data_IF_674907556972
#
_entry.id   IF_674907556972
#
_cell.length_a   1.000
_cell.length_b   1.000
_cell.length_c   1.000
_cell.angle_alpha   90.00
_cell.angle_beta   90.00
_cell.angle_gamma   90.00
#
_symmetry.space_group_name_H-M   'P 1'
#
loop_
_entity.id
_entity.type
_entity.pdbx_description
1 polymer ?
#
# COMPACT_ATOMS: atom_id res chain seq x y z
N UNK A 1 5.04 -41.14 -5.03
CA UNK A 1 6.24 -41.48 -5.37
C UNK A 1 7.01 -40.35 -6.39
N UNK A 2 8.04 -40.03 -6.40
CA UNK A 2 9.19 -38.82 -6.66
C UNK A 2 8.83 -37.60 -6.71
N UNK A 3 9.02 -36.87 -6.25
CA UNK A 3 9.55 -35.04 -6.19
C UNK A 3 10.42 -35.14 -7.27
N UNK A 4 10.44 -33.99 -8.52
CA UNK A 4 11.31 -33.95 -9.08
C UNK A 4 12.31 -32.30 -8.52
N UNK A 5 13.31 -32.04 -8.27
CA UNK A 5 14.14 -30.97 -7.74
C UNK A 5 14.78 -30.93 -8.65
N UNK A 6 14.55 -29.59 -9.49
CA UNK A 6 15.90 -29.37 -10.78
C UNK A 6 16.92 -28.40 -9.95
N UNK A 7 18.23 -28.66 -10.03
CA UNK A 7 19.30 -27.64 -9.02
C UNK A 7 19.85 -26.98 -10.26
N UNK A 8 20.36 -25.89 -9.94
CA UNK A 8 20.69 -25.19 -11.43
C UNK A 8 22.04 -24.17 -10.69
N UNK A 9 23.08 -25.57 -10.50
CA UNK A 9 24.43 -24.61 -9.86
C UNK A 9 25.35 -25.51 -10.86
N UNK A 10 25.68 -25.47 -11.84
CA UNK A 10 26.46 -25.38 -12.83
C UNK A 10 27.03 -24.08 -13.78
N UNK A 11 27.49 -23.09 -13.49
CA UNK A 11 27.68 -22.28 -14.25
C UNK A 11 28.85 -21.40 -12.97
N UNK A 12 29.92 -21.77 -12.39
CA UNK A 12 30.90 -21.42 -11.73
C UNK A 12 32.34 -22.04 -11.31
N UNK A 13 33.22 -21.75 -13.12
CA UNK A 13 35.06 -22.38 -12.09
C UNK A 13 35.34 -21.93 -13.59
N UNK A 14 36.01 -20.69 -13.54
CA UNK A 14 37.25 -20.95 -14.57
C UNK A 14 38.53 -21.46 -14.38
N UNK A 15 39.43 -21.46 -14.78
CA UNK A 15 41.27 -21.86 -14.90
C UNK A 15 41.41 -23.06 -15.54
N UNK A 16 42.47 -23.89 -15.61
CA UNK A 16 43.53 -23.06 -16.14
C UNK A 16 44.01 -24.15 -17.75
N UNK A 17 44.78 -23.53 -18.00
CA UNK A 17 45.74 -23.29 -19.71
C UNK A 17 46.07 -24.88 -20.31
N UNK A 18 45.97 -24.70 -21.77
CA UNK A 18 47.07 -25.70 -22.36
C UNK A 18 47.29 -24.69 -23.59
N UNK A 19 49.18 -24.71 -23.21
CA UNK A 19 49.66 -23.96 -24.75
C UNK A 19 49.86 -24.89 -25.57
N UNK A 20 50.04 -24.50 -26.92
CA UNK A 20 50.80 -24.94 -27.31
C UNK A 20 50.97 -23.71 -28.93
N UNK A 21 52.31 -23.62 -28.97
CA UNK A 21 53.15 -22.24 -30.06
C UNK A 21 52.92 -21.96 -31.33
N UNK A 22 53.15 -20.68 -31.69
CA UNK A 22 53.62 -20.69 -33.46
C UNK A 22 54.70 -19.24 -33.27
N UNK A 23 55.85 -18.82 -33.05
CA UNK A 23 56.36 -17.66 -33.35
C UNK A 23 56.32 -16.82 -34.71
N UNK A 24 55.68 -15.16 -33.99
CA UNK A 24 56.33 -14.63 -35.37
C UNK A 24 57.32 -13.36 -34.74
N UNK A 25 58.28 -13.52 -34.99
CA UNK A 25 59.19 -12.11 -34.77
C UNK A 25 58.55 -10.88 -34.92
N UNK A 26 58.56 -9.75 -33.71
CA UNK A 26 58.71 -8.60 -33.93
C UNK A 26 59.08 -8.21 -33.18
N UNK A 27 59.94 -7.32 -33.41
CA UNK A 27 60.70 -6.32 -32.74
C UNK A 27 60.27 -5.57 -31.19
N UNK A 28 60.85 -5.46 -30.32
CA UNK A 28 60.03 -4.93 -28.72
C UNK A 28 59.97 -3.47 -29.10
N UNK A 29 58.51 -3.42 -28.27
CA UNK A 29 58.00 -1.68 -28.20
C UNK A 29 58.46 -1.30 -26.85
N UNK A 30 59.18 0.39 -27.40
CA UNK A 30 59.81 0.86 -26.49
C UNK A 30 59.18 1.07 -25.11
N UNK A 31 59.80 1.18 -23.97
CA UNK A 31 58.74 1.11 -22.62
C UNK A 31 58.16 2.42 -22.31
N UNK A 32 56.73 2.00 -21.80
CA UNK A 32 55.86 3.03 -21.43
C UNK A 32 56.69 4.25 -20.42
N UNK A 33 56.15 5.14 -20.47
CA UNK A 33 56.74 6.34 -19.54
C UNK A 33 55.76 6.48 -18.27
N UNK A 34 56.92 6.40 -17.28
CA UNK A 34 56.43 6.41 -16.06
C UNK A 34 55.13 7.20 -15.76
N UNK A 35 54.16 6.50 -14.44
CA UNK A 35 53.06 6.71 -14.30
C UNK A 35 53.08 8.35 -13.24
N UNK A 36 52.54 9.25 -13.56
CA UNK A 36 52.34 10.55 -12.96
C UNK A 36 52.46 10.33 -11.56
N UNK A 37 53.17 11.43 -10.78
CA UNK A 37 53.20 10.60 -9.13
C UNK A 37 51.66 11.07 -8.34
N UNK A 38 51.62 10.16 -7.84
CA UNK A 38 50.12 10.06 -6.48
C UNK A 38 50.20 11.58 -5.98
N UNK A 39 49.15 12.68 -6.04
CA UNK A 39 49.22 13.20 -4.96
C UNK A 39 48.97 12.99 -3.20
N UNK A 40 49.54 13.71 -2.46
CA UNK A 40 50.29 13.39 -1.55
C UNK A 40 48.40 13.29 -0.56
N UNK A 41 48.08 12.65 -0.06
CA UNK A 41 47.12 13.14 1.03
C UNK A 41 47.39 13.69 2.15
N UNK A 42 46.66 14.86 2.33
CA UNK A 42 47.03 15.86 3.52
C UNK A 42 46.74 15.40 4.84
N UNK A 43 47.67 15.30 5.68
CA UNK A 43 47.07 14.55 6.75
C UNK A 43 46.53 15.37 7.69
N UNK A 44 45.50 15.12 8.37
CA UNK A 44 44.62 16.10 9.06
C UNK A 44 45.67 16.68 10.40
N UNK A 45 45.62 18.07 10.23
CA UNK A 45 46.02 19.27 11.30
C UNK A 45 45.48 18.29 12.62
N UNK A 46 46.72 18.45 13.69
CA UNK A 46 46.28 18.05 15.31
C UNK A 46 45.16 19.10 15.98
N UNK A 47 44.67 18.31 16.17
CA UNK A 47 43.14 19.32 17.17
C UNK A 47 44.08 20.23 18.14
N UNK A 48 43.78 21.24 18.21
CA UNK A 48 44.35 21.90 18.91
C UNK A 48 44.22 21.51 20.41
N UNK A 49 45.32 21.27 21.90
CA UNK A 49 44.47 20.81 23.17
C UNK A 49 43.19 21.42 23.27
N UNK A 50 43.32 22.89 22.95
CA UNK A 50 42.43 23.89 23.38
C UNK A 50 40.71 23.00 23.06
N UNK A 51 40.78 22.49 21.67
CA UNK A 51 39.72 22.29 20.88
C UNK A 51 38.93 20.88 21.84
N UNK A 52 39.66 19.90 21.88
CA UNK A 52 39.85 18.98 22.65
C UNK A 52 39.31 18.69 24.00
N UNK A 53 39.67 19.82 24.69
CA UNK A 53 39.44 20.37 26.51
C UNK A 53 38.04 20.69 26.50
N UNK A 54 37.69 21.63 24.81
CA UNK A 54 36.04 22.06 24.64
C UNK A 54 35.44 21.08 24.67
N UNK A 55 35.47 20.12 23.95
CA UNK A 55 34.68 19.06 23.25
C UNK A 55 34.64 18.27 24.94
N UNK A 56 35.61 17.64 25.28
CA UNK A 56 35.38 16.97 26.50
C UNK A 56 34.59 18.05 27.82
N UNK A 57 35.09 19.35 27.83
CA UNK A 57 33.82 19.84 28.76
C UNK A 57 32.45 19.93 28.16
N UNK A 58 32.21 19.70 27.11
CA UNK A 58 30.92 20.05 26.15
C UNK A 58 30.36 18.52 27.04
N UNK A 59 31.15 17.62 26.60
CA UNK A 59 30.80 15.79 26.71
C UNK A 59 30.06 16.15 28.22
N UNK A 60 30.75 16.18 29.25
CA UNK A 60 30.69 16.09 30.50
C UNK A 60 29.95 17.01 31.26
N UNK A 61 29.32 18.18 30.41
CA UNK A 61 28.04 18.82 30.84
C UNK A 61 27.01 18.46 30.00
N UNK A 62 27.12 17.88 29.14
CA UNK A 62 25.52 17.17 28.39
C UNK A 62 25.31 15.42 29.52
N UNK A 63 26.42 14.75 29.94
CA UNK A 63 26.03 14.01 30.38
C UNK A 63 25.48 14.07 32.24
N UNK A 64 26.22 15.42 32.95
CA UNK A 64 24.96 16.14 34.05
C UNK A 64 23.92 16.25 33.68
N UNK A 65 23.89 17.12 32.66
CA UNK A 65 22.08 17.64 32.28
C UNK A 65 21.38 16.51 32.15
N UNK A 66 21.82 15.39 31.14
CA UNK A 66 20.96 14.33 30.83
C UNK A 66 20.80 13.27 32.37
N UNK A 67 21.67 13.33 33.09
CA UNK A 67 21.52 12.24 34.46
C UNK A 67 20.74 12.95 35.28
N UNK A 68 20.76 14.78 35.82
CA UNK A 68 19.87 15.48 36.34
C UNK A 68 18.58 15.68 35.74
N UNK A 69 18.09 15.77 34.27
CA UNK A 69 17.05 15.21 34.15
C UNK A 69 16.21 13.90 34.34
N UNK A 70 17.10 12.60 33.80
CA UNK A 70 16.63 11.33 34.24
C UNK A 70 15.80 11.34 35.88
N UNK A 71 17.12 12.20 36.79
CA UNK A 71 16.44 11.72 38.13
C UNK A 71 15.43 12.84 38.24
N UNK A 72 15.11 13.49 37.69
CA UNK A 72 13.95 14.85 37.83
C UNK A 72 12.50 13.93 37.48
N UNK A 73 12.91 13.44 36.24
CA UNK A 73 11.97 12.86 35.52
C UNK A 73 11.47 11.36 36.31
N UNK A 74 12.45 10.93 36.62
CA UNK A 74 12.00 9.43 37.99
C UNK A 74 11.54 10.18 39.26
N UNK A 75 11.77 11.37 39.78
CA UNK A 75 11.22 11.68 40.94
C UNK A 75 10.04 12.14 40.76
N UNK A 76 9.89 12.57 39.73
CA UNK A 76 8.25 13.07 38.87
C UNK A 76 7.34 11.91 38.44
N UNK A 77 7.84 11.11 37.95
CA UNK A 77 7.28 9.57 37.75
C UNK A 77 7.51 8.49 38.29
N UNK A 78 6.98 8.92 39.81
CA UNK A 78 6.63 7.14 40.97
C UNK A 78 5.84 7.00 40.24
N UNK A 79 6.12 5.73 40.00
CA UNK A 79 4.85 4.30 39.54
C UNK A 79 3.67 4.38 40.41
N UNK A 80 3.95 4.93 41.87
CA UNK A 80 2.92 5.12 43.16
C UNK A 80 1.71 5.77 43.13
N UNK A 81 2.13 6.74 42.24
CA UNK A 81 0.94 8.22 42.24
C UNK A 81 0.41 7.98 40.87
N UNK A 82 0.40 7.11 40.14
CA UNK A 82 -0.85 6.68 39.51
C UNK A 82 -1.52 6.24 39.89
N UNK A 83 -3.20 6.17 40.73
CA UNK A 83 -3.76 6.19 40.98
C UNK A 83 -4.41 5.76 40.00
N UNK A 84 -5.09 3.85 39.85
CA UNK A 84 -5.54 3.33 38.86
C UNK A 84 -6.71 3.97 38.67
N UNK A 85 -7.52 4.96 38.58
CA UNK A 85 -8.36 5.67 38.69
C UNK A 85 -8.13 7.12 37.64
N UNK A 86 -6.82 7.16 37.50
CA UNK A 86 -5.95 8.28 36.39
C UNK A 86 -5.32 6.96 34.99
N UNK A 87 -5.45 5.98 34.72
CA UNK A 87 -4.77 5.43 34.04
C UNK A 87 -6.25 5.02 33.16
N UNK A 88 -7.52 4.92 33.82
CA UNK A 88 -8.59 4.41 33.20
C UNK A 88 -9.08 5.84 32.20
N UNK A 89 -9.59 7.09 33.30
CA UNK A 89 -9.58 8.23 32.84
C UNK A 89 -8.74 8.50 31.20
N UNK A 90 -7.53 8.37 31.01
CA UNK A 90 -6.81 8.51 30.14
C UNK A 90 -6.95 8.04 28.76
N UNK A 91 -7.27 6.61 29.09
CA UNK A 91 -7.60 5.69 28.51
C UNK A 91 -8.64 5.86 27.60
N UNK A 92 -9.97 6.13 28.56
CA UNK A 92 -10.65 6.20 28.02
C UNK A 92 -11.50 7.94 27.17
N UNK A 93 -10.27 8.72 27.68
CA UNK A 93 -10.31 10.62 26.74
C UNK A 93 -9.56 9.63 25.50
N UNK A 94 -8.09 9.28 25.63
CA UNK A 94 -7.64 8.64 24.22
C UNK A 94 -8.18 7.26 23.39
N UNK A 95 -8.81 6.80 23.65
CA UNK A 95 -9.75 5.45 23.03
C UNK A 95 -10.50 6.30 22.38
N UNK A 96 -11.15 6.92 22.44
CA UNK A 96 -12.28 7.90 21.57
C UNK A 96 -11.22 8.71 20.51
N UNK A 97 -10.68 9.04 20.02
CA UNK A 97 -9.72 9.72 18.93
C UNK A 97 -9.28 8.56 17.86
N UNK A 98 -9.49 7.35 17.88
CA UNK A 98 -9.25 6.45 17.17
C UNK A 98 -10.23 6.35 16.31
N UNK A 99 -11.60 6.35 16.50
CA UNK A 99 -12.70 6.29 16.18
C UNK A 99 -13.56 7.59 15.85
N UNK A 100 -13.03 7.98 15.35
CA UNK A 100 -14.19 9.71 14.59
C UNK A 100 -13.98 9.49 13.32
N UNK A 101 -14.54 8.55 12.76
CA UNK A 101 -15.01 8.88 11.30
C UNK A 101 -16.35 8.25 11.34
N UNK A 102 -17.46 8.10 12.13
CA UNK A 102 -18.82 7.66 11.84
C UNK A 102 -19.59 8.67 12.28
N UNK A 103 -20.96 9.11 11.73
CA UNK A 103 -21.78 10.31 12.34
C UNK A 103 -22.72 9.05 13.10
N UNK A 104 -22.87 9.62 14.81
CA UNK A 104 -23.71 9.14 15.47
C UNK A 104 -23.79 10.54 16.55
N UNK A 105 -24.68 11.24 16.21
CA UNK A 105 -25.37 12.25 16.67
C UNK A 105 -26.24 11.05 17.40
N UNK A 106 -26.08 10.24 19.09
CA UNK A 106 -26.85 9.65 19.89
C UNK A 106 -26.72 9.46 21.34
N UNK A 107 -25.18 8.90 21.30
CA UNK A 107 -24.45 8.61 22.05
C UNK A 107 -23.95 9.09 23.22
N UNK A 108 -23.58 10.77 22.94
CA UNK A 108 -22.91 11.31 24.00
C UNK A 108 -23.65 11.52 25.48
N UNK A 109 -24.78 10.98 25.60
CA UNK A 109 -25.58 11.68 26.57
C UNK A 109 -25.46 10.50 27.78
N UNK A 110 -24.74 9.94 27.53
CA UNK A 110 -25.46 8.72 29.14
C UNK A 110 -23.78 7.80 29.73
N UNK A 111 -22.88 8.26 28.79
CA UNK A 111 -21.44 8.12 29.61
C UNK A 111 -20.86 9.39 30.64
N UNK A 112 -21.13 10.66 30.16
CA UNK A 112 -21.12 11.63 30.64
C UNK A 112 -21.26 11.73 31.86
N UNK A 113 -22.38 11.04 32.68
CA UNK A 113 -23.14 10.70 34.17
C UNK A 113 -22.33 10.48 35.34
N UNK A 114 -21.75 9.30 34.72
CA UNK A 114 -20.41 8.48 35.68
C UNK A 114 -18.80 8.52 35.77
N UNK A 115 -18.56 9.58 34.95
CA UNK A 115 -17.14 10.07 35.34
C UNK A 115 -16.78 11.11 36.17
N UNK A 116 -15.50 10.06 36.73
CA UNK A 116 -14.99 11.15 38.01
C UNK A 116 -14.64 12.58 38.30
N UNK A 117 -15.19 13.01 38.98
CA UNK A 117 -14.84 14.56 39.16
C UNK A 117 -13.47 15.10 38.70
N UNK A 118 -12.67 14.19 39.18
CA UNK A 118 -10.89 14.16 38.45
C UNK A 118 -11.28 14.18 37.25
N UNK A 119 -11.13 13.52 36.70
CA UNK A 119 -11.09 13.11 35.44
C UNK A 119 -12.22 13.72 34.16
N UNK A 120 -13.14 14.73 34.78
CA UNK A 120 -13.83 15.98 34.62
C UNK A 120 -12.82 17.07 34.29
N UNK A 121 -12.42 17.38 35.49
CA UNK A 121 -11.36 18.26 35.55
C UNK A 121 -9.96 18.07 34.15
N UNK A 122 -9.83 17.08 34.62
CA UNK A 122 -8.25 17.00 32.84
C UNK A 122 -8.80 16.78 31.91
N UNK A 123 -9.99 16.21 31.64
CA UNK A 123 -11.03 16.59 29.87
C UNK A 123 -11.08 18.33 30.17
N UNK A 124 -11.23 19.39 30.84
CA UNK A 124 -11.35 20.53 30.43
C UNK A 124 -10.11 21.24 30.20
N UNK A 125 -9.08 20.56 31.56
CA UNK A 125 -7.76 21.50 31.35
C UNK A 125 -6.93 20.73 29.97
N UNK A 126 -7.20 19.91 29.48
CA UNK A 126 -6.58 19.15 28.07
C UNK A 126 -7.14 19.99 27.11
N UNK A 127 -8.44 20.03 26.93
CA UNK A 127 -9.15 21.46 26.48
C UNK A 127 -8.45 22.59 26.33
N UNK A 128 -8.66 22.72 27.48
CA UNK A 128 -7.97 23.98 27.37
C UNK A 128 -6.37 24.82 27.01
N UNK A 129 -5.71 23.33 27.54
CA UNK A 129 -3.97 23.26 26.95
C UNK A 129 -4.21 23.31 25.08
N UNK A 130 -4.87 22.76 24.58
CA UNK A 130 -5.13 22.68 23.16
C UNK A 130 -5.62 23.79 22.32
N UNK A 131 -6.83 24.73 23.30
CA UNK A 131 -7.05 25.75 22.25
C UNK A 131 -5.81 26.82 22.69
N UNK A 132 -5.31 27.04 23.81
CA UNK A 132 -3.97 27.18 23.91
C UNK A 132 -2.60 27.46 23.31
N UNK A 133 -2.89 25.90 22.97
CA UNK A 133 -1.60 25.40 21.65
C UNK A 133 -2.10 26.17 20.40
N UNK A 134 -3.42 26.05 20.06
CA UNK A 134 -3.55 26.23 18.84
C UNK A 134 -3.62 27.41 18.60
N UNK A 135 -3.72 28.57 19.57
CA UNK A 135 -3.51 30.03 19.59
C UNK A 135 -2.72 30.67 19.41
N UNK A 136 -1.80 29.89 19.59
CA UNK A 136 -0.22 30.28 20.48
C UNK A 136 0.39 29.75 19.12
N UNK A 137 -0.13 28.90 18.06
CA UNK A 137 0.38 28.62 16.61
C UNK A 137 0.04 28.98 15.77
N UNK A 138 -1.72 29.74 15.85
CA UNK A 138 -2.00 30.84 14.84
C UNK A 138 -1.46 32.29 15.31
N UNK A 139 -0.91 32.62 16.21
CA UNK A 139 -0.05 34.11 16.46
C UNK A 139 1.38 33.71 15.81
N UNK A 140 1.68 32.50 15.56
CA UNK A 140 3.14 32.41 15.44
C UNK A 140 3.19 31.65 13.87
N UNK A 141 1.94 32.20 12.95
CA UNK A 141 1.89 31.80 11.08
C UNK A 141 2.30 30.87 10.73
N UNK A 142 1.97 29.97 11.89
CA UNK A 142 2.64 28.14 11.26
C UNK A 142 1.11 28.18 10.77
N UNK A 143 0.66 28.18 9.78
CA UNK A 143 -0.20 27.89 9.06
C UNK A 143 -0.23 26.47 8.27
N UNK A 144 0.11 25.64 9.06
CA UNK A 144 0.59 24.27 8.93
C UNK A 144 -0.28 23.11 9.47
N UNK A 145 -1.67 23.77 10.11
CA UNK A 145 -3.19 23.26 10.43
C UNK A 145 -3.85 23.50 10.28
N UNK A 146 -4.06 24.13 9.03
CA UNK A 146 -5.61 24.20 8.59
C UNK A 146 -5.51 22.40 8.04
N UNK A 147 -5.69 21.51 8.30
CA UNK A 147 -5.99 20.27 7.96
C UNK A 147 -7.50 20.66 7.13
N UNK A 148 -7.62 21.28 6.08
CA UNK A 148 -8.18 20.56 5.08
C UNK A 148 -7.93 19.19 4.94
N UNK A 149 -8.81 18.62 5.31
CA UNK A 149 -9.01 17.24 5.04
C UNK A 149 -7.90 16.16 4.24
N UNK A 150 -7.16 15.38 4.70
CA UNK A 150 -6.30 15.15 3.88
C UNK A 150 -7.35 14.70 2.04
N UNK A 151 -7.06 15.33 1.20
CA UNK A 151 -8.04 14.89 -0.04
C UNK A 151 -8.12 13.57 -0.41
N UNK A 152 -8.35 12.80 0.10
CA UNK A 152 -8.82 11.12 0.38
C UNK A 152 -8.31 10.61 -1.22
N UNK A 153 -7.32 10.16 -0.84
CA UNK A 153 -6.29 9.50 -2.19
C UNK A 153 -7.04 8.63 -2.70
N UNK A 154 -7.67 9.07 -4.27
CA UNK A 154 -8.57 8.36 -5.40
C UNK A 154 -8.07 7.20 -5.26
N UNK A 155 -9.35 6.17 -4.57
CA UNK A 155 -9.10 4.42 -4.50
C UNK A 155 -10.28 3.62 -5.22
N UNK A 156 -10.42 2.99 -5.28
CA UNK A 156 -12.17 2.33 -5.34
C UNK A 156 -11.78 0.42 -4.78
N UNK A 157 -12.18 0.07 -4.52
CA UNK A 157 -12.64 -1.74 -4.21
C UNK A 157 -13.94 -1.81 -4.50
N UNK A 158 -14.38 -2.65 -5.93
CA UNK A 158 -15.74 -2.94 -6.33
C UNK A 158 -16.14 -4.49 -6.42
N UNK A 159 -16.87 -4.72 -5.67
CA UNK A 159 -17.29 -6.17 -5.32
C UNK A 159 -18.38 -6.58 -6.88
N UNK A 160 -18.79 -8.23 -7.03
CA UNK A 160 -19.68 -8.12 -8.26
C UNK A 160 -20.91 -8.14 -7.38
N UNK A 161 -21.74 -8.18 -7.75
CA UNK A 161 -23.29 -7.83 -7.18
C UNK A 161 -23.52 -9.22 -7.92
N UNK A 162 -23.98 -10.26 -7.18
CA UNK A 162 -24.81 -11.46 -7.40
C UNK A 162 -26.17 -12.20 -7.32
N UNK A 163 -26.79 -10.63 -7.68
CA UNK A 163 -28.22 -10.62 -8.17
C UNK A 163 -28.27 -10.12 -9.92
N UNK A 164 -27.15 -9.76 -10.34
CA UNK A 164 -26.79 -9.40 -11.72
C UNK A 164 -25.93 -9.76 -12.70
N UNK A 165 -25.00 -11.20 -12.20
CA UNK A 165 -25.03 -11.69 -13.12
C UNK A 165 -25.47 -12.12 -14.54
N UNK A 166 -24.73 -11.92 -15.71
CA UNK A 166 -25.32 -12.48 -16.64
C UNK A 166 -25.72 -14.25 -16.81
N UNK A 167 -26.09 -14.63 -17.46
CA UNK A 167 -26.25 -15.79 -17.26
C UNK A 167 -25.74 -16.61 -18.67
N UNK A 168 -25.29 -15.97 -19.33
CA UNK A 168 -24.44 -16.70 -21.07
C UNK A 168 -23.16 -17.02 -20.90
N UNK A 169 -22.79 -17.67 -21.99
CA UNK A 169 -21.50 -17.89 -21.97
C UNK A 169 -20.67 -17.34 -22.67
N UNK A 170 -21.86 -16.74 -23.77
CA UNK A 170 -20.77 -15.74 -24.08
C UNK A 170 -19.55 -14.47 -23.59
N UNK A 171 -18.72 -13.57 -23.93
CA UNK A 171 -17.27 -12.78 -23.42
C UNK A 171 -18.59 -11.64 -23.30
N UNK A 172 -18.63 -10.81 -22.26
CA UNK A 172 -19.57 -9.70 -21.16
C UNK A 172 -19.05 -8.42 -20.56
N UNK A 173 -19.34 -7.46 -20.61
CA UNK A 173 -18.96 -6.59 -19.57
C UNK A 173 -20.13 -6.77 -18.96
N UNK A 174 -19.44 -7.05 -17.22
CA UNK A 174 -20.05 -7.14 -16.20
C UNK A 174 -20.15 -5.51 -15.67
N UNK A 175 -21.61 -5.29 -15.60
CA UNK A 175 -21.98 -3.84 -15.10
C UNK A 175 -22.21 -3.73 -13.80
N UNK A 176 -22.75 -4.55 -12.94
CA UNK A 176 -23.30 -4.61 -11.57
C UNK A 176 -22.19 -5.05 -10.33
N UNK A 177 -21.92 -3.73 -9.96
CA UNK A 177 -20.85 -4.22 -8.94
C UNK A 177 -21.14 -3.09 -7.47
N UNK A 178 -21.02 -3.50 -6.30
CA UNK A 178 -21.28 -2.84 -5.06
C UNK A 178 -19.49 -1.93 -5.09
N UNK A 179 -20.14 -1.11 -4.43
CA UNK A 179 -19.26 0.38 -4.12
C UNK A 179 -19.57 0.58 -2.75
N UNK A 180 -20.09 0.31 -2.32
CA UNK A 180 -20.75 1.14 -0.58
C UNK A 180 -21.00 -0.12 0.57
N UNK A 181 -20.80 -1.56 0.19
CA UNK A 181 -21.21 -2.46 1.17
C UNK A 181 -20.26 -3.54 1.19
N UNK A 182 -20.12 -4.05 2.13
CA UNK A 182 -19.46 -5.03 2.39
C UNK A 182 -17.71 -4.57 2.33
N UNK A 183 -16.88 -5.28 1.67
CA UNK A 183 -15.79 -4.58 1.95
C UNK A 183 -15.46 -3.78 0.63
N UNK A 184 -16.81 -3.57 0.03
CA UNK A 184 -16.84 -2.53 -1.62
C UNK A 184 -16.40 -1.40 -0.60
N UNK A 185 -15.89 -0.28 -1.48
CA UNK A 185 -15.05 1.18 -0.62
C UNK A 185 -14.89 2.20 -2.02
N UNK A 186 -15.09 3.00 -2.01
CA UNK A 186 -14.76 4.50 -3.22
C UNK A 186 -14.68 5.66 -2.87
N UNK A 187 -13.49 6.42 -2.97
CA UNK A 187 -13.18 7.45 -2.87
C UNK A 187 -12.59 8.18 -3.52
N UNK A 188 -13.00 9.39 -4.08
CA UNK A 188 -13.05 10.33 -5.40
C UNK A 188 -12.52 9.58 -6.97
N UNK A 189 -13.37 8.88 -7.05
CA UNK A 189 -13.77 8.31 -7.83
C UNK A 189 -15.47 8.06 -8.39
N UNK A 190 -15.76 7.44 -9.42
CA UNK A 190 -17.26 7.75 -9.42
C UNK A 190 -17.48 6.39 -10.20
N UNK A 191 -18.67 5.72 -9.61
CA UNK A 191 -19.33 4.37 -10.31
C UNK A 191 -20.08 4.60 -11.04
N UNK A 192 -20.63 4.64 -12.31
CA UNK A 192 -22.12 4.08 -13.01
C UNK A 192 -21.99 3.65 -14.08
N UNK A 193 -22.58 2.83 -14.54
CA UNK A 193 -22.70 2.02 -15.60
C UNK A 193 -22.14 0.56 -16.26
N UNK A 194 -21.47 -0.07 -14.29
CA UNK A 194 -20.75 -0.82 -14.80
C UNK A 194 -19.34 -0.43 -14.95
N UNK A 195 -18.63 0.73 -15.02
CA UNK A 195 -17.61 1.15 -15.04
C UNK A 195 -16.97 2.81 -13.87
N UNK A 196 -15.77 2.09 -13.56
CA UNK A 196 -14.88 3.25 -13.00
C UNK A 196 -14.67 3.95 -13.46
N UNK A 197 -14.98 5.46 -13.23
CA UNK A 197 -14.50 6.56 -13.30
C UNK A 197 -13.66 7.10 -12.96
N UNK A 198 -12.38 7.51 -13.16
CA UNK A 198 -11.19 8.44 -12.84
C UNK A 198 -11.54 9.82 -12.95
N UNK A 199 -11.74 10.30 -11.43
CA UNK A 199 -12.03 12.02 -11.34
C UNK A 199 -10.87 12.82 -11.47
N UNK A 200 -9.53 12.15 -11.31
CA UNK A 200 -8.73 12.89 -11.14
C UNK A 200 -7.46 12.18 -12.04
N UNK A 201 -6.02 12.98 -12.47
CA UNK A 201 -5.24 12.65 -13.23
C UNK A 201 -4.48 12.27 -12.34
N UNK A 202 -3.75 10.59 -12.99
CA UNK A 202 -2.42 10.30 -12.02
C UNK A 202 -2.17 9.22 -12.93
N UNK A 203 -1.43 8.56 -11.69
CA UNK A 203 -0.87 6.89 -12.22
C UNK A 203 -1.50 6.04 -11.51
N UNK A 204 -2.12 5.33 -11.50
CA UNK A 204 -3.06 4.36 -11.47
C UNK A 204 -2.52 2.81 -10.54
N UNK A 205 -2.61 2.15 -9.84
CA UNK A 205 -2.09 0.57 -9.82
C UNK A 205 -3.89 0.28 -10.17
N UNK A 206 -4.27 -0.81 -11.19
CA UNK A 206 -5.11 -1.30 -11.36
C UNK A 206 -5.35 -2.49 -11.03
N UNK A 207 -6.31 -3.46 -10.84
CA UNK A 207 -6.15 -5.01 -10.19
C UNK A 207 -7.36 -5.48 -10.38
N UNK A 208 -7.28 -6.75 -10.67
CA UNK A 208 -8.92 -7.23 -10.78
C UNK A 208 -8.33 -9.29 -10.47
N UNK A 209 -9.52 -9.53 -9.55
CA UNK A 209 -9.65 -11.04 -9.39
C UNK A 209 -10.81 -11.16 -9.86
N UNK A 210 -10.91 -12.47 -10.55
CA UNK A 210 -12.30 -13.25 -11.02
C UNK A 210 -12.19 -14.53 -10.63
N UNK A 211 -13.19 -14.66 -10.32
CA UNK A 211 -13.00 -16.38 -9.64
C UNK A 211 -13.99 -16.91 -10.79
N UNK A 212 -13.75 -18.37 -11.31
CA UNK A 212 -14.77 -19.21 -12.30
C UNK A 212 -15.20 -20.74 -11.07
N UNK A 213 -16.33 -20.80 -10.64
CA UNK A 213 -16.57 -22.09 -10.45
C UNK A 213 -17.76 -22.66 -11.06
N UNK A 214 -17.58 -24.04 -10.64
CA UNK A 214 -18.54 -25.00 -11.34
C UNK A 214 -18.66 -26.29 -10.24
N UNK A 215 -20.55 -26.16 -10.10
CA UNK A 215 -20.70 -27.39 -9.16
C UNK A 215 -21.66 -28.53 -9.81
N UNK A 216 -21.36 -30.03 -10.05
CA UNK A 216 -21.98 -30.72 -11.05
C UNK A 216 -23.94 -30.20 -10.96
N UNK A 217 -24.02 -30.51 -9.73
CA UNK A 217 -25.49 -29.92 -9.53
C UNK A 217 -26.39 -29.10 -9.86
N UNK A 218 -24.98 -27.77 -10.68
CA UNK A 218 -25.48 -26.82 -11.92
C UNK A 218 -25.86 -27.17 -12.85
N UNK A 219 -25.84 -28.90 -13.46
CA UNK A 219 -25.96 -28.81 -14.55
C UNK A 219 -24.41 -29.49 -15.29
N UNK A 220 -24.91 -30.05 -16.42
CA UNK A 220 -23.89 -30.50 -16.99
C UNK A 220 -22.97 -29.40 -18.01
N UNK A 221 -21.37 -29.43 -17.59
CA UNK A 221 -20.64 -28.38 -18.87
C UNK A 221 -20.41 -28.80 -19.70
N UNK A 222 -20.74 -27.91 -21.03
CA UNK A 222 -20.09 -28.82 -22.40
C UNK A 222 -19.00 -29.19 -22.75
N UNK A 223 -18.76 -30.39 -22.73
CA UNK A 223 -17.51 -31.34 -23.06
C UNK A 223 -16.36 -30.43 -24.03
N UNK A 224 -16.58 -28.86 -24.11
CA UNK A 224 -15.53 -28.33 -24.82
C UNK A 224 -14.32 -27.92 -23.77
N UNK A 225 -13.28 -27.11 -24.48
CA UNK A 225 -12.56 -26.37 -24.28
C UNK A 225 -12.90 -25.49 -23.08
N UNK A 226 -13.41 -24.74 -22.39
CA UNK A 226 -13.79 -23.56 -21.89
C UNK A 226 -12.26 -23.05 -21.65
N UNK A 227 -12.69 -21.16 -22.37
CA UNK A 227 -11.66 -20.15 -22.01
C UNK A 227 -12.07 -19.50 -20.88
N UNK A 228 -11.63 -19.60 -19.96
CA UNK A 228 -11.63 -18.61 -18.48
C UNK A 228 -10.70 -17.42 -19.01
N UNK A 229 -11.37 -15.97 -19.51
CA UNK A 229 -9.93 -14.96 -19.49
C UNK A 229 -11.05 -14.02 -18.75
N UNK A 230 -10.21 -12.99 -18.29
CA UNK A 230 -10.75 -11.58 -17.87
C UNK A 230 -9.89 -10.67 -18.83
N UNK A 231 -10.43 -9.43 -19.39
CA UNK A 231 -10.20 -8.20 -19.95
C UNK A 231 -10.26 -7.09 -18.62
N UNK A 232 -9.65 -6.27 -18.91
CA UNK A 232 -9.27 -4.91 -18.19
C UNK A 232 -9.81 -3.94 -19.19
N UNK A 233 -10.62 -3.05 -19.65
CA UNK A 233 -10.90 -2.50 -20.39
C UNK A 233 -10.96 -0.96 -19.95
N UNK A 234 -9.96 0.09 -20.38
CA UNK A 234 -10.01 1.38 -20.40
C UNK A 234 -10.70 1.87 -21.78
N UNK A 235 -11.74 3.15 -21.39
CA UNK A 235 -12.26 3.71 -22.85
C UNK A 235 -12.11 4.88 -21.92
N UNK A 236 -12.00 5.94 -23.17
CA UNK A 236 -12.51 7.12 -23.56
C UNK A 236 -13.16 7.80 -24.05
N UNK A 237 -14.12 8.30 -23.63
CA UNK A 237 -15.30 8.63 -24.12
C UNK A 237 -15.32 10.15 -25.56
N UNK A 238 -14.29 10.97 -25.18
CA UNK A 238 -13.85 12.08 -25.72
C UNK A 238 -13.33 11.47 -26.91
N UNK A 239 -12.46 10.09 -27.15
CA UNK A 239 -11.70 10.39 -28.41
C UNK A 239 -12.47 8.86 -28.99
N UNK A 240 -13.47 8.58 -28.50
CA UNK A 240 -14.11 7.21 -28.84
C UNK A 240 -13.66 5.97 -28.71
N UNK A 241 -12.52 6.05 -27.76
CA UNK A 241 -11.72 4.42 -28.30
C UNK A 241 -11.58 3.58 -26.52
N UNK A 242 -11.33 2.39 -27.05
CA UNK A 242 -11.23 1.36 -25.83
C UNK A 242 -10.14 0.48 -25.78
N UNK A 243 -9.20 0.42 -25.24
CA UNK A 243 -8.33 -0.19 -25.35
C UNK A 243 -8.12 -0.98 -24.09
N UNK A 244 -7.56 -2.56 -24.40
CA UNK A 244 -7.48 -3.51 -22.98
C UNK A 244 -6.20 -3.12 -22.93
N UNK A 245 -6.05 -2.60 -21.00
CA UNK A 245 -5.19 -2.59 -20.53
C UNK A 245 -4.57 -3.88 -19.72
N UNK A 246 -4.97 -4.75 -19.87
CA UNK A 246 -4.61 -6.09 -18.95
C UNK A 246 -5.30 -7.24 -19.73
N UNK A 247 -5.14 -8.55 -19.75
CA UNK A 247 -5.77 -9.81 -20.28
C UNK A 247 -5.21 -10.90 -19.27
N UNK A 248 -6.04 -11.50 -18.66
CA UNK A 248 -5.62 -12.68 -17.64
C UNK A 248 -6.54 -14.21 -18.12
N UNK A 249 -6.03 -15.05 -17.90
CA UNK A 249 -6.87 -16.37 -18.26
C UNK A 249 -6.27 -17.26 -18.94
N UNK A 250 -7.00 -18.59 -18.40
CA UNK A 250 -6.42 -19.98 -19.18
C UNK A 250 -7.73 -20.34 -19.91
N UNK A 251 -7.30 -21.50 -20.99
CA UNK A 251 -8.32 -22.74 -21.33
C UNK A 251 -7.90 -23.89 -20.23
N UNK A 252 -9.29 -23.82 -19.48
CA UNK A 252 -9.70 -25.47 -19.12
C UNK A 252 -10.26 -26.27 -19.35
N UNK A 253 -10.05 -27.86 -19.15
CA UNK A 253 -11.36 -28.97 -19.23
C UNK A 253 -11.76 -29.31 -18.03
N UNK A 254 -13.20 -28.66 -17.85
CA UNK A 254 -13.44 -28.94 -16.59
C UNK A 254 -14.16 -30.31 -16.97
N UNK A 255 -13.56 -31.57 -16.84
CA UNK A 255 -14.60 -33.05 -16.38
C UNK A 255 -15.58 -33.14 -15.67
N UNK A 256 -17.21 -33.44 -16.09
CA UNK A 256 -18.09 -34.42 -15.08
C UNK A 256 -17.48 -35.36 -14.18
N UNK A 257 -16.26 -35.86 -14.06
CA UNK A 257 -15.82 -36.84 -13.48
C UNK A 257 -15.35 -36.51 -11.80
N UNK A 258 -15.45 -34.57 -11.68
CA UNK A 258 -15.33 -34.37 -10.59
C UNK A 258 -16.50 -33.82 -10.19
N UNK A 259 -16.65 -33.09 -8.80
CA UNK A 259 -18.03 -32.75 -8.98
C UNK A 259 -18.02 -30.79 -8.70
N UNK A 260 -16.19 -30.68 -8.63
CA UNK A 260 -16.01 -29.68 -8.18
C UNK A 260 -15.24 -28.60 -8.96
N UNK A 261 -15.06 -27.91 -9.88
CA UNK A 261 -13.89 -27.23 -10.55
C UNK A 261 -14.11 -25.41 -9.86
N UNK A 262 -13.01 -24.97 -10.03
CA UNK A 262 -12.66 -23.63 -9.83
C UNK A 262 -11.37 -23.42 -10.19
N UNK A 263 -11.68 -22.18 -11.09
CA UNK A 263 -10.06 -21.44 -11.27
C UNK A 263 -10.81 -19.73 -10.87
N UNK A 264 -9.58 -19.29 -10.36
CA UNK A 264 -8.93 -17.63 -10.19
C UNK A 264 -8.32 -17.36 -11.26
N UNK A 265 -8.28 -16.31 -11.27
CA UNK A 265 -7.45 -15.17 -12.50
C UNK A 265 -7.27 -13.73 -11.89
N UNK A 266 -5.96 -13.65 -11.48
CA UNK A 266 -6.09 -11.68 -10.64
C UNK A 266 -5.06 -11.56 -11.86
N UNK A 267 -5.09 -10.26 -12.24
CA UNK A 267 -4.16 -9.11 -12.72
C UNK A 267 -4.33 -8.16 -12.63
N UNK A 268 -2.94 -7.29 -12.59
CA UNK A 268 -2.91 -5.62 -11.99
C UNK A 268 -1.43 -5.31 -12.64
N UNK A 269 -1.64 -3.79 -12.51
CA UNK A 269 -0.59 -3.09 -13.55
C UNK A 269 -0.90 -1.89 -13.27
N UNK A 270 0.11 -1.36 -13.68
CA UNK A 270 0.52 0.10 -13.24
C UNK A 270 -0.21 1.11 -14.89
N UNK A 271 -0.56 1.83 -14.57
CA UNK A 271 -1.59 2.93 -15.66
C UNK A 271 -1.86 4.15 -15.28
N UNK A 272 -1.15 5.24 -16.43
CA UNK A 272 -1.48 6.58 -16.75
C UNK A 272 -3.26 6.49 -16.65
N UNK A 273 -3.62 7.09 -15.95
CA UNK A 273 -5.23 7.53 -16.24
C UNK A 273 -5.50 8.89 -16.13
N UNK A 274 -6.60 9.57 -17.27
CA UNK A 274 -6.73 11.11 -17.00
C UNK A 274 -8.31 11.35 -16.73
N UNK A 275 -8.65 12.02 -15.93
CA UNK A 275 -10.13 12.64 -15.86
C UNK A 275 -10.97 12.24 -16.60
N UNK A 276 -12.31 11.44 -16.64
CA UNK A 276 -13.10 11.21 -17.57
C UNK A 276 -13.13 9.98 -18.03
N UNK A 277 -11.78 8.85 -18.26
CA UNK A 277 -11.61 7.69 -18.37
C UNK A 277 -11.95 6.67 -17.05
N UNK A 278 -12.02 5.81 -18.21
CA UNK A 278 -13.58 4.74 -17.68
C UNK A 278 -12.96 3.72 -17.65
N UNK A 279 -12.71 2.71 -16.34
CA UNK A 279 -12.34 1.41 -16.20
C UNK A 279 -14.03 0.31 -15.93
N UNK A 280 -13.66 -0.83 -17.19
CA UNK A 280 -14.55 -1.84 -16.76
C UNK A 280 -13.79 -3.28 -17.07
N UNK A 281 -14.55 -4.31 -16.71
CA UNK A 281 -14.16 -6.04 -16.74
C UNK A 281 -15.35 -6.57 -17.75
N UNK A 282 -14.48 -7.05 -18.95
CA UNK A 282 -14.64 -8.09 -20.09
C UNK A 282 -14.67 -9.63 -19.21
N UNK A 283 -15.74 -10.70 -18.87
CA UNK A 283 -14.97 -11.90 -18.67
C UNK A 283 -15.68 -12.56 -19.53
N UNK A 284 -15.23 -14.14 -19.96
CA UNK A 284 -15.77 -14.86 -20.61
C UNK A 284 -16.52 -15.92 -19.62
N UNK A 285 -17.77 -16.57 -20.00
CA UNK A 285 -18.55 -17.61 -19.61
C UNK A 285 -18.78 -17.03 -18.08
N UNK A 286 -20.04 -16.06 -17.94
CA UNK A 286 -20.31 -14.92 -16.99
C UNK A 286 -21.35 -16.00 -15.80
N UNK A 287 -21.77 -16.99 -16.78
CA UNK A 287 -22.59 -17.98 -16.04
C UNK A 287 -21.72 -18.58 -14.96
N UNK A 288 -20.79 -18.69 -15.07
CA UNK A 288 -19.80 -19.48 -14.28
C UNK A 288 -18.72 -18.60 -13.07
N UNK A 289 -19.29 -17.57 -12.90
CA UNK A 289 -18.63 -16.79 -12.05
C UNK A 289 -18.74 -17.14 -10.38
N UNK A 290 -18.12 -17.52 -9.92
CA UNK A 290 -18.23 -17.15 -8.13
C UNK A 290 -18.57 -15.42 -8.07
N UNK A 291 -20.16 -15.62 -6.91
CA UNK A 291 -20.77 -14.24 -6.43
C UNK A 291 -19.43 -13.74 -5.60
N UNK A 292 -18.75 -14.52 -4.81
CA UNK A 292 -18.77 -14.23 -3.21
C UNK A 292 -17.69 -13.15 -3.30
N UNK A 293 -17.95 -12.14 -2.19
CA UNK A 293 -17.24 -11.13 -2.26
C UNK A 293 -15.82 -11.06 -2.12
N UNK A 294 -15.32 -12.04 -1.76
CA UNK A 294 -13.50 -12.46 -1.55
C UNK A 294 -12.99 -13.34 -2.94
N UNK A 295 -14.11 -13.52 -3.82
CA UNK A 295 -13.93 -14.47 -4.80
C UNK A 295 -13.49 -13.28 -6.27
N UNK A 296 -14.70 -12.58 -6.63
CA UNK A 296 -14.84 -11.58 -7.70
C UNK A 296 -14.99 -10.13 -7.39
N UNK A 297 -13.85 -9.02 -7.58
CA UNK A 297 -13.47 -7.88 -7.34
C UNK A 297 -12.76 -7.30 -8.43
N UNK A 298 -12.64 -6.17 -8.48
CA UNK A 298 -11.53 -5.23 -9.29
C UNK A 298 -11.58 -3.72 -8.52
N UNK A 299 -10.09 -2.83 -8.49
CA UNK A 299 -10.28 -2.07 -8.33
C UNK A 299 -9.25 -1.01 -8.28
N UNK A 300 -8.69 -0.26 -8.15
CA UNK A 300 -7.63 1.34 -8.49
C UNK A 300 -7.10 1.65 -7.43
N UNK A 301 -6.05 2.21 -7.41
CA UNK A 301 -5.99 3.33 -6.24
C UNK A 301 -4.83 4.43 -7.06
N UNK A 302 -5.06 5.36 -6.92
CA UNK A 302 -3.79 6.39 -7.19
C UNK A 302 -2.11 6.08 -6.47
N UNK A 303 -1.47 5.82 -7.37
CA UNK A 303 0.13 5.80 -6.53
C UNK A 303 0.55 7.04 -6.66
N UNK A 304 0.36 8.46 -7.70
CA UNK A 304 1.11 9.26 -7.70
C UNK A 304 0.30 10.35 -8.63
N UNK A 305 0.79 11.58 -8.57
CA UNK A 305 0.15 12.78 -10.20
C UNK A 305 1.06 12.43 -11.11
N UNK A 306 0.38 12.99 -12.26
CA UNK A 306 1.23 13.30 -13.84
C UNK A 306 1.65 14.47 -13.22
N UNK A 307 3.28 14.46 -12.99
CA UNK A 307 4.51 15.54 -13.14
C UNK A 307 3.99 16.74 -14.32
#
# INVERSE_FOLDING_TARGET
>A
MRRASRDYTKYLRGSEELGSGAAHDSAPPPPPPPPPALPAHPHPPPASRSLLAALVLLGLGQVVCSVALFLYFRAQMDPTRISKEHAHCVRTLFGHQENTDLHDTSFESQELKLMPESCRSMKQGLQRAVQKVSAAMEALGMDLYKRNKPEKQPFAHLIIDDKNIPSGTRKVNLTSWHHDKGQANLSNMTFNDGKLIVNQDGFYYLYANICFRHHETSGNLTKRGLQLMVYMIKTNLKIRRSDVLMKGGSTKYWSGNSEFHFYSVNVGGFFKLKSGEMISIQVSNPLLLDSSQEATYFGAFKVRDLD
#
